data_IF_105239026047
#
_entry.id   IF_105239026047
#
_cell.length_a   1.000
_cell.length_b   1.000
_cell.length_c   1.000
_cell.angle_alpha   90.00
_cell.angle_beta   90.00
_cell.angle_gamma   90.00
#
_symmetry.space_group_name_H-M   'P 1'
#
loop_
_entity.id
_entity.type
_entity.pdbx_description
1 polymer ?
#
# COMPACT_ATOMS: atom_id res chain seq x y z
N UNK A 1 -27.11 2.24 9.34
CA UNK A 1 -26.32 2.03 10.56
C UNK A 1 -25.20 1.43 9.32
N UNK A 2 -23.79 1.90 9.51
CA UNK A 2 -23.22 1.30 8.65
C UNK A 2 -22.73 0.20 8.89
N UNK A 3 -21.77 -0.95 8.62
CA UNK A 3 -21.50 -2.81 8.81
C UNK A 3 -20.57 -2.14 9.70
N UNK A 4 -19.49 -1.31 9.36
CA UNK A 4 -18.75 -1.02 10.51
C UNK A 4 -18.80 -0.75 11.60
N UNK A 5 -20.21 0.10 11.98
CA UNK A 5 -20.65 0.28 13.36
C UNK A 5 -21.33 -0.95 13.86
N UNK A 6 -22.00 -1.79 12.99
CA UNK A 6 -21.93 -3.25 13.40
C UNK A 6 -20.96 -4.08 13.85
N UNK A 7 -20.09 -3.98 13.25
CA UNK A 7 -18.94 -4.36 14.11
C UNK A 7 -18.29 -3.74 15.01
N UNK A 8 -18.23 -2.45 15.28
CA UNK A 8 -17.43 -1.71 16.21
C UNK A 8 -19.05 -2.00 17.18
N UNK A 9 -19.80 -2.28 17.05
CA UNK A 9 -20.83 -2.39 18.66
C UNK A 9 -20.77 -4.06 18.63
N UNK A 10 -20.88 -5.22 18.31
CA UNK A 10 -20.31 -6.16 18.28
C UNK A 10 -19.19 -6.71 18.71
N UNK A 11 -18.26 -5.85 18.53
CA UNK A 11 -16.81 -5.81 19.20
C UNK A 11 -16.58 -5.13 20.38
N UNK A 12 -17.65 -4.14 20.66
CA UNK A 12 -17.53 -3.07 22.09
C UNK A 12 -18.49 -3.39 22.71
N UNK A 13 -19.49 -3.97 22.22
CA UNK A 13 -20.66 -5.10 23.45
C UNK A 13 -20.00 -6.67 23.80
N UNK A 14 -19.51 -6.99 23.48
CA UNK A 14 -18.48 -7.81 23.37
C UNK A 14 -17.11 -7.59 24.40
N UNK A 15 -16.53 -6.35 24.39
CA UNK A 15 -15.61 -6.21 25.36
C UNK A 15 -16.21 -5.39 26.30
N UNK A 16 -17.58 -5.62 26.30
CA UNK A 16 -18.48 -5.25 27.66
C UNK A 16 -18.77 -5.97 28.44
N UNK A 17 -18.72 -7.59 28.15
CA UNK A 17 -18.94 -8.92 28.65
C UNK A 17 -17.33 -9.41 28.92
N UNK A 18 -17.17 -9.12 30.28
CA UNK A 18 -16.48 -9.77 31.28
C UNK A 18 -15.00 -10.01 30.58
N UNK A 19 -14.44 -9.48 29.43
CA UNK A 19 -13.06 -9.83 28.89
C UNK A 19 -12.29 -7.96 29.27
N UNK A 20 -11.26 -8.16 29.94
CA UNK A 20 -10.78 -6.69 30.08
C UNK A 20 -10.16 -6.07 28.86
N UNK A 21 -10.46 -5.21 28.53
CA UNK A 21 -10.03 -4.30 27.55
C UNK A 21 -8.06 -4.56 27.00
N UNK A 22 -8.22 -4.94 25.32
CA UNK A 22 -6.85 -5.25 25.57
C UNK A 22 -5.66 -3.86 25.52
N UNK A 23 -4.57 -4.34 25.91
CA UNK A 23 -3.74 -3.01 25.83
C UNK A 23 -3.33 -2.91 24.00
N UNK A 24 -3.38 -1.29 24.20
CA UNK A 24 -3.18 -1.03 22.18
C UNK A 24 -2.08 -0.01 22.49
N UNK A 25 -1.02 -0.27 22.24
CA UNK A 25 -0.10 1.19 22.41
C UNK A 25 1.24 1.13 20.83
N UNK A 26 1.66 2.05 20.21
CA UNK A 26 2.72 2.32 19.85
C UNK A 26 4.47 1.78 20.54
N UNK A 27 4.89 0.53 19.69
CA UNK A 27 6.13 0.33 20.28
C UNK A 27 7.42 0.94 19.70
N UNK A 28 8.02 1.20 20.76
CA UNK A 28 9.18 1.91 20.16
C UNK A 28 9.75 0.61 18.93
N UNK A 29 11.06 1.38 18.30
CA UNK A 29 11.71 0.42 17.13
C UNK A 29 13.33 0.79 17.10
N UNK A 30 14.05 -0.29 17.12
CA UNK A 30 15.51 0.40 17.24
C UNK A 30 16.04 -1.07 15.68
N UNK A 31 17.19 -0.49 15.38
CA UNK A 31 18.34 -1.58 14.20
C UNK A 31 17.68 -1.15 13.39
N UNK A 32 18.95 -1.91 12.26
CA UNK A 32 18.80 -1.60 10.64
C UNK A 32 17.76 -2.35 9.45
N UNK A 33 16.86 -3.23 10.25
CA UNK A 33 15.82 -2.93 9.59
C UNK A 33 14.59 -3.02 9.94
N UNK A 34 14.26 -2.24 11.24
CA UNK A 34 13.34 -1.40 11.29
C UNK A 34 12.58 -0.35 10.61
N UNK A 35 11.08 -0.21 10.53
CA UNK A 35 10.76 0.69 9.54
C UNK A 35 10.49 2.36 10.30
N UNK A 36 10.69 3.08 9.80
CA UNK A 36 10.51 4.44 9.82
C UNK A 36 9.37 4.62 10.52
N UNK A 37 9.00 4.94 11.94
CA UNK A 37 8.19 5.33 12.76
C UNK A 37 7.99 6.74 12.86
N UNK A 38 6.28 7.07 13.36
CA UNK A 38 6.22 8.68 13.39
C UNK A 38 5.74 9.14 12.55
N UNK A 39 5.94 8.61 11.19
CA UNK A 39 5.67 9.66 9.53
C UNK A 39 4.17 10.18 9.74
N UNK A 40 3.85 10.94 9.79
CA UNK A 40 2.10 11.46 9.44
C UNK A 40 1.76 10.89 7.97
N UNK A 41 0.60 10.81 7.65
CA UNK A 41 0.09 10.23 6.32
C UNK A 41 -0.70 11.45 5.44
N UNK A 42 -0.39 11.99 4.36
CA UNK A 42 -0.67 13.01 3.65
C UNK A 42 -1.72 12.46 2.65
N UNK A 43 -2.71 12.74 2.32
CA UNK A 43 -3.87 12.22 1.29
C UNK A 43 -3.21 12.65 -0.07
N UNK A 44 -3.55 11.60 -1.18
CA UNK A 44 -2.98 12.11 -1.86
C UNK A 44 -1.28 12.62 -2.53
N UNK A 45 -0.52 12.30 -1.18
CA UNK A 45 0.72 12.99 -1.21
C UNK A 45 1.54 11.64 -0.37
N UNK A 46 1.06 10.41 -0.26
CA UNK A 46 1.67 9.26 0.31
C UNK A 46 0.81 8.13 0.43
N UNK A 47 1.46 7.01 1.04
CA UNK A 47 1.11 5.74 1.16
C UNK A 47 0.84 4.87 1.89
N UNK A 48 0.12 4.21 2.55
CA UNK A 48 0.50 3.15 3.80
C UNK A 48 0.43 2.03 3.93
N UNK A 49 0.73 1.32 4.34
CA UNK A 49 0.91 -0.61 4.24
C UNK A 49 0.60 -0.87 5.90
N UNK A 50 -0.24 -1.89 5.69
CA UNK A 50 -0.34 -2.84 7.28
C UNK A 50 -0.10 -4.11 6.81
N UNK A 51 0.81 -4.54 8.01
CA UNK A 51 1.48 -5.83 7.66
C UNK A 51 1.15 -6.42 8.90
N UNK A 52 1.01 -7.69 8.82
CA UNK A 52 1.13 -8.52 10.35
C UNK A 52 2.84 -9.09 10.85
N UNK A 53 3.67 -8.36 11.82
CA UNK A 53 4.38 -8.76 11.91
C UNK A 53 4.98 -9.91 12.70
N UNK A 54 4.70 -10.18 13.89
CA UNK A 54 4.68 -11.01 14.78
C UNK A 54 3.11 -11.32 15.41
N UNK A 55 3.33 -12.91 15.99
CA UNK A 55 1.80 -12.60 16.87
C UNK A 55 2.49 -14.02 17.91
N UNK A 56 2.57 -13.67 19.23
CA UNK A 56 2.95 -14.23 20.35
C UNK A 56 1.58 -14.57 21.28
N UNK A 57 1.77 -16.33 21.85
CA UNK A 57 0.75 -16.74 22.26
C UNK A 57 1.34 -16.86 23.71
N UNK A 58 0.59 -17.44 24.72
CA UNK A 58 0.85 -16.87 26.00
C UNK A 58 0.82 -19.11 26.44
N UNK A 59 0.34 -19.47 25.71
CA UNK A 59 0.07 -20.91 26.08
C UNK A 59 0.74 -21.73 24.42
N UNK A 60 1.92 -21.37 24.05
CA UNK A 60 2.34 -21.47 22.83
C UNK A 60 3.23 -22.75 22.66
N UNK A 61 3.11 -23.68 23.68
CA UNK A 61 3.52 -24.66 23.90
C UNK A 61 2.06 -26.10 23.82
N UNK A 62 1.27 -25.55 23.60
CA UNK A 62 -0.12 -26.64 23.36
C UNK A 62 -0.78 -26.15 22.50
N UNK A 63 -0.03 -25.43 21.22
CA UNK A 63 -0.36 -25.36 19.99
C UNK A 63 -0.49 -27.07 18.91
N UNK A 64 -1.20 -27.42 18.27
CA UNK A 64 -1.56 -28.47 17.32
C UNK A 64 -1.97 -29.54 18.38
N UNK A 65 -2.18 -29.63 19.68
CA UNK A 65 -2.34 -30.60 20.80
C UNK A 65 -3.76 -29.99 21.09
N UNK A 66 -3.76 -29.12 21.59
CA UNK A 66 -5.09 -28.50 22.05
C UNK A 66 -6.09 -27.51 21.92
N UNK A 67 -5.60 -26.54 20.85
CA UNK A 67 -5.95 -25.36 20.11
C UNK A 67 -5.18 -25.15 18.86
N UNK A 68 -5.84 -24.39 18.25
CA UNK A 68 -5.38 -23.49 16.77
C UNK A 68 -5.04 -21.99 17.11
N UNK A 69 -4.36 -21.54 16.64
CA UNK A 69 -4.49 -20.15 16.95
C UNK A 69 -5.41 -19.43 15.76
N UNK A 70 -6.24 -18.40 15.41
CA UNK A 70 -6.49 -17.88 14.41
C UNK A 70 -6.33 -16.08 14.55
N UNK A 71 -5.15 -15.75 13.74
CA UNK A 71 -5.10 -14.16 13.83
C UNK A 71 -6.60 -13.70 12.67
N UNK A 72 -6.93 -12.39 12.93
CA UNK A 72 -7.68 -11.90 11.83
C UNK A 72 -7.21 -10.27 12.28
N UNK A 73 -6.59 -10.03 11.00
CA UNK A 73 -7.06 -8.53 10.55
C UNK A 73 -7.93 -8.00 9.51
N UNK A 74 -8.91 -7.08 9.64
CA UNK A 74 -9.57 -6.54 8.89
C UNK A 74 -9.49 -5.20 8.36
N UNK A 75 -9.29 -4.54 7.70
CA UNK A 75 -8.83 -3.04 6.81
C UNK A 75 -10.07 -2.86 5.96
N UNK A 76 -10.79 -1.76 5.94
CA UNK A 76 -11.62 -0.73 5.33
C UNK A 76 -10.83 0.34 4.95
N UNK A 77 -10.51 1.02 3.91
CA UNK A 77 -9.90 2.52 3.39
C UNK A 77 -10.41 2.46 2.06
N UNK A 78 -10.44 3.73 1.70
CA UNK A 78 -11.02 4.28 0.34
C UNK A 78 -9.90 4.25 -0.36
N UNK A 79 -10.24 3.48 -1.82
CA UNK A 79 -9.72 2.98 -3.05
C UNK A 79 -10.41 2.96 -4.38
N UNK A 80 -10.06 3.78 -5.31
CA UNK A 80 -10.37 4.97 -6.04
C UNK A 80 -11.47 5.15 -6.48
N UNK A 81 -12.64 5.45 -6.74
CA UNK A 81 -13.89 5.79 -6.04
C UNK A 81 -14.73 5.09 -5.16
N UNK A 82 -14.40 4.14 -4.59
CA UNK A 82 -14.80 2.49 -3.88
C UNK A 82 -14.26 2.65 -2.39
N UNK A 83 -14.80 2.22 -1.14
CA UNK A 83 -14.62 1.72 0.10
C UNK A 83 -13.72 0.22 -0.64
N UNK A 84 -12.41 0.01 -0.28
CA UNK A 84 -12.12 -1.44 -0.26
C UNK A 84 -12.09 -1.83 1.18
N UNK A 85 -12.02 -3.21 1.13
CA UNK A 85 -12.51 -3.73 2.53
C UNK A 85 -11.38 -5.63 2.02
N UNK A 86 -10.15 -5.53 3.32
CA UNK A 86 -9.63 -6.49 2.51
C UNK A 86 -9.50 -7.49 3.89
N UNK A 87 -9.83 -8.68 4.36
CA UNK A 87 -9.85 -9.41 5.24
C UNK A 87 -8.41 -10.39 4.99
N UNK A 88 -7.69 -10.24 6.56
CA UNK A 88 -6.30 -10.75 5.88
C UNK A 88 -6.56 -11.76 7.13
N UNK A 89 -7.03 -13.37 7.17
CA UNK A 89 -6.88 -14.26 8.23
C UNK A 89 -5.63 -14.93 8.00
N UNK A 90 -5.05 -15.18 9.20
CA UNK A 90 -3.81 -16.08 9.46
C UNK A 90 -4.39 -17.49 9.30
N UNK A 91 -4.40 -18.38 8.19
CA UNK A 91 -4.49 -19.79 8.10
C UNK A 91 -3.83 -20.63 8.92
N UNK A 92 -3.98 -22.30 9.37
CA UNK A 92 -3.16 -22.83 9.98
C UNK A 92 -2.22 -23.29 9.26
N UNK A 93 -2.21 -23.49 8.12
CA UNK A 93 -1.29 -23.79 7.27
C UNK A 93 -0.34 -23.32 6.77
N UNK A 94 -0.26 -22.41 6.91
CA UNK A 94 1.09 -20.93 6.60
C UNK A 94 1.51 -20.97 8.09
N UNK A 95 0.98 -21.44 9.44
CA UNK A 95 1.19 -20.87 10.62
C UNK A 95 2.14 -22.33 10.87
N UNK A 96 1.25 -23.63 10.35
CA UNK A 96 2.07 -24.99 10.82
C UNK A 96 3.36 -25.02 9.55
N UNK A 97 3.29 -24.70 8.71
CA UNK A 97 4.55 -24.62 7.69
C UNK A 97 5.39 -23.97 8.34
N UNK A 98 4.99 -22.67 8.84
CA UNK A 98 6.46 -21.96 9.66
C UNK A 98 6.63 -22.63 10.77
N UNK A 99 5.86 -22.83 11.58
CA UNK A 99 6.20 -23.72 12.56
C UNK A 99 7.27 -24.80 13.09
N UNK A 100 6.49 -25.79 11.86
CA UNK A 100 7.44 -27.18 11.19
C UNK A 100 9.03 -26.91 10.63
N UNK A 101 8.95 -25.46 10.07
CA UNK A 101 10.28 -24.89 9.93
C UNK A 101 11.35 -24.60 10.80
N UNK A 102 10.75 -23.84 12.11
CA UNK A 102 11.24 -23.48 12.87
C UNK A 102 11.71 -24.30 13.62
N UNK A 103 11.09 -25.56 14.22
CA UNK A 103 11.65 -26.27 14.41
C UNK A 103 11.31 -26.41 16.25
N UNK A 104 9.89 -26.10 16.66
CA UNK A 104 8.81 -25.77 17.91
C UNK A 104 9.40 -25.48 19.01
N UNK A 105 10.24 -24.29 18.52
CA UNK A 105 10.41 -23.17 19.46
C UNK A 105 9.43 -23.03 20.06
N UNK A 106 8.73 -22.85 21.76
CA UNK A 106 7.64 -22.58 22.23
C UNK A 106 7.44 -21.22 21.97
N UNK A 107 6.01 -21.06 21.50
CA UNK A 107 5.49 -19.52 22.97
C UNK A 107 5.16 -18.71 20.71
N UNK A 108 5.86 -18.53 19.74
CA UNK A 108 5.62 -17.50 19.31
C UNK A 108 5.55 -17.88 17.62
N UNK A 109 5.14 -17.17 16.98
CA UNK A 109 4.93 -17.49 15.15
C UNK A 109 5.46 -15.89 14.10
N UNK A 110 6.36 -15.72 13.88
CA UNK A 110 7.12 -15.09 12.94
C UNK A 110 6.57 -15.04 11.79
N UNK A 111 5.74 -13.96 11.49
CA UNK A 111 5.32 -13.85 9.71
C UNK A 111 6.09 -12.86 8.72
N UNK A 112 6.57 -13.72 8.49
CA UNK A 112 7.61 -12.57 7.24
C UNK A 112 6.54 -12.46 5.78
N UNK A 113 6.11 -10.82 5.45
CA UNK A 113 5.69 -10.32 4.18
C UNK A 113 4.18 -11.19 4.13
N UNK A 114 3.49 -11.01 5.39
CA UNK A 114 2.21 -11.39 5.73
C UNK A 114 1.58 -9.38 5.24
N UNK A 115 0.90 -9.00 4.18
CA UNK A 115 0.45 -7.81 4.02
C UNK A 115 -1.63 -7.82 4.48
N UNK A 116 -2.04 -7.19 5.22
CA UNK A 116 -3.20 -7.06 5.13
C UNK A 116 -3.79 -5.71 4.07
N UNK A 117 -2.75 -4.72 3.87
CA UNK A 117 -2.27 -3.78 2.88
C UNK A 117 -1.26 -3.38 2.37
N UNK A 118 -1.05 -3.40 1.08
CA UNK A 118 0.47 -3.11 0.16
C UNK A 118 0.35 -2.05 -0.06
N UNK A 119 0.94 -0.99 0.47
CA UNK A 119 1.41 0.31 -0.07
C UNK A 119 0.28 0.97 -0.81
N UNK A 120 -1.57 1.06 -0.24
CA UNK A 120 -2.15 1.69 -0.75
C UNK A 120 -1.89 3.28 -0.68
N UNK A 121 -2.54 4.35 -1.73
CA UNK A 121 -2.34 5.60 -1.88
C UNK A 121 -3.48 6.25 -0.58
N UNK A 122 -2.92 6.93 0.54
CA UNK A 122 -3.60 7.67 1.21
C UNK A 122 -4.13 8.65 0.52
N UNK A 123 -6.37 8.52 0.68
CA UNK A 123 -6.93 9.19 0.49
C UNK A 123 -7.73 10.06 1.51
N UNK A 124 -8.63 11.05 1.81
CA UNK A 124 -8.85 11.68 2.72
C UNK A 124 -9.42 11.12 3.80
N UNK A 125 -10.01 9.79 3.49
CA UNK A 125 -10.83 8.80 4.05
C UNK A 125 -9.59 8.31 4.75
N UNK A 126 -9.56 7.86 6.46
CA UNK A 126 -8.57 7.20 6.94
C UNK A 126 -8.64 5.55 6.67
N UNK A 127 -8.06 4.94 7.51
CA UNK A 127 -8.26 3.17 7.60
C UNK A 127 -8.69 2.90 8.71
N UNK A 128 -9.86 2.41 8.73
CA UNK A 128 -10.45 1.19 9.87
C UNK A 128 -9.71 -0.10 9.51
N UNK A 129 -8.94 -0.35 10.97
CA UNK A 129 -8.61 -1.42 11.23
C UNK A 129 -9.55 -2.37 12.44
N UNK A 130 -9.54 -3.52 12.02
CA UNK A 130 -9.99 -4.77 13.19
C UNK A 130 -8.78 -5.41 13.03
N UNK A 131 -8.84 -5.78 14.34
CA UNK A 131 -7.39 -6.86 15.21
C UNK A 131 -8.01 -7.94 15.82
N UNK A 132 -7.80 -9.33 16.16
CA UNK A 132 -8.28 -10.36 16.17
C UNK A 132 -7.62 -11.33 16.20
N UNK A 133 -7.65 -11.99 17.93
CA UNK A 133 -6.80 -13.10 18.09
C UNK A 133 -7.67 -13.99 18.68
N UNK A 134 -7.83 -15.36 18.68
CA UNK A 134 -9.01 -16.47 18.67
C UNK A 134 -8.10 -17.67 18.89
N UNK A 135 -8.34 -18.13 19.99
CA UNK A 135 -8.45 -19.97 19.74
C UNK A 135 -9.83 -20.66 19.27
N UNK A 136 -9.12 -21.78 18.50
CA UNK A 136 -10.74 -22.89 17.93
C UNK A 136 -9.53 -24.32 19.02
N UNK A 137 -10.93 -25.28 18.94
CA UNK A 137 -10.42 -26.21 19.33
C UNK A 137 -10.05 -26.96 17.99
N UNK A 138 -8.92 -28.04 18.67
CA UNK A 138 -8.41 -28.61 17.22
C UNK A 138 -9.05 -29.96 16.48
N UNK A 139 -10.71 -30.40 17.17
CA UNK A 139 -11.09 -30.93 15.95
C UNK A 139 -11.62 -29.94 14.82
N UNK A 140 -12.54 -31.14 13.90
CA UNK A 140 -13.14 -30.76 12.71
C UNK A 140 -13.62 -29.61 12.51
N UNK A 141 -14.02 -29.07 13.06
CA UNK A 141 -14.69 -27.48 13.28
C UNK A 141 -13.17 -26.14 12.87
N UNK A 142 -12.27 -26.64 12.75
CA UNK A 142 -11.38 -25.93 12.10
C UNK A 142 -11.09 -25.95 10.84
N UNK A 143 -11.67 -26.55 10.21
CA UNK A 143 -11.79 -26.81 8.47
C UNK A 143 -12.94 -25.90 8.02
N UNK A 144 -14.34 -25.95 8.93
CA UNK A 144 -14.83 -25.14 8.50
C UNK A 144 -15.09 -23.49 8.36
N UNK A 145 -14.11 -22.94 10.12
CA UNK A 145 -14.12 -21.78 9.81
C UNK A 145 -12.63 -21.85 9.05
N UNK A 146 -11.60 -22.42 8.98
CA UNK A 146 -10.82 -22.23 7.58
C UNK A 146 -10.85 -22.25 6.23
N UNK A 147 -11.83 -22.79 6.02
CA UNK A 147 -12.90 -23.05 4.48
C UNK A 147 -13.38 -21.42 4.59
N UNK A 148 -13.93 -21.24 5.63
CA UNK A 148 -14.64 -19.81 5.85
C UNK A 148 -13.60 -18.42 5.31
N UNK A 149 -12.03 -18.80 6.06
CA UNK A 149 -11.28 -17.67 5.65
C UNK A 149 -10.81 -18.12 4.33
N UNK A 150 -10.92 -19.31 3.52
CA UNK A 150 -10.12 -19.18 2.64
C UNK A 150 -11.19 -18.85 1.34
N UNK A 151 -12.51 -18.58 1.44
CA UNK A 151 -13.38 -18.55 0.81
C UNK A 151 -13.12 -16.42 0.70
N UNK A 152 -12.86 -16.45 1.87
CA UNK A 152 -13.04 -14.67 2.51
C UNK A 152 -11.56 -14.08 1.29
N UNK A 153 -10.40 -14.78 1.03
CA UNK A 153 -9.09 -14.21 0.71
C UNK A 153 -9.77 -14.49 -0.81
N UNK A 154 -10.24 -15.66 -1.34
CA UNK A 154 -10.68 -15.93 -2.85
C UNK A 154 -11.43 -15.29 -3.72
N UNK A 155 -12.51 -13.75 -2.91
CA UNK A 155 -13.55 -13.47 -2.72
C UNK A 155 -12.95 -11.90 -3.54
N UNK A 156 -11.37 -11.75 -3.05
CA UNK A 156 -10.27 -10.78 -2.86
C UNK A 156 -9.60 -10.49 -4.08
N UNK A 157 -9.42 -11.61 -4.79
CA UNK A 157 -7.75 -11.69 -5.28
C UNK A 157 -8.65 -12.07 -6.99
N UNK A 158 -9.68 -11.00 -7.10
CA UNK A 158 -10.80 -11.48 -8.77
C UNK A 158 -11.19 -9.42 -8.97
N UNK A 159 -10.39 -9.44 -10.09
CA UNK A 159 -11.04 -8.25 -10.74
C UNK A 159 -11.30 -6.88 -10.52
N UNK A 160 -10.64 -5.85 -10.99
CA UNK A 160 -10.94 -4.70 -11.22
C UNK A 160 -12.60 -4.55 -11.66
N UNK A 161 -13.44 -4.35 -10.46
CA UNK A 161 -15.03 -4.17 -11.20
C UNK A 161 -15.65 -3.24 -10.04
N UNK A 162 -15.88 -2.04 -10.81
CA UNK A 162 -16.98 -0.96 -9.47
C UNK A 162 -18.19 -1.80 -9.87
N UNK A 163 -18.50 -2.24 -8.65
CA UNK A 163 -20.33 -2.08 -8.09
C UNK A 163 -20.71 -3.23 -7.15
N UNK A 164 -19.67 -4.35 -7.07
CA UNK A 164 -19.78 -5.60 -6.31
C UNK A 164 -19.18 -5.02 -4.97
N UNK A 165 -18.28 -4.41 -4.36
CA UNK A 165 -17.30 -4.39 -3.79
C UNK A 165 -18.55 -4.11 -2.22
N UNK A 166 -19.54 -3.67 -2.11
CA UNK A 166 -20.51 -3.28 -1.06
C UNK A 166 -21.18 -4.32 -0.71
N UNK A 167 -21.71 -5.56 -1.14
CA UNK A 167 -22.17 -6.37 -1.35
C UNK A 167 -21.60 -7.74 -0.75
N UNK A 168 -20.34 -7.72 -1.25
CA UNK A 168 -19.51 -8.91 -0.95
C UNK A 168 -18.71 -8.40 1.15
N UNK A 169 -18.69 -7.15 1.25
CA UNK A 169 -18.60 -6.37 1.83
C UNK A 169 -19.10 -6.56 3.85
N UNK A 170 -20.75 -6.69 3.38
CA UNK A 170 -21.61 -7.19 4.61
C UNK A 170 -21.57 -8.40 5.23
N UNK A 171 -21.18 -9.58 3.57
CA UNK A 171 -21.63 -11.06 3.90
C UNK A 171 -19.87 -11.03 5.01
N UNK A 172 -18.64 -10.93 4.79
CA UNK A 172 -17.43 -10.53 5.10
C UNK A 172 -17.49 -10.25 7.00
N UNK A 173 -18.28 -9.23 7.48
CA UNK A 173 -18.08 -8.80 8.42
C UNK A 173 -19.27 -9.40 9.20
N UNK A 174 -20.29 -9.76 8.46
CA UNK A 174 -21.59 -10.69 8.83
C UNK A 174 -21.04 -12.71 9.25
N UNK A 175 -19.74 -12.78 8.67
CA UNK A 175 -19.35 -13.57 8.65
C UNK A 175 -18.50 -13.90 9.68
N UNK A 176 -17.26 -12.51 10.35
CA UNK A 176 -16.45 -12.52 11.22
C UNK A 176 -17.35 -12.37 12.56
N UNK A 177 -18.38 -11.45 12.51
CA UNK A 177 -19.59 -11.28 13.72
C UNK A 177 -19.98 -12.70 14.17
N UNK A 178 -20.19 -13.37 13.27
CA UNK A 178 -20.76 -14.98 12.85
C UNK A 178 -19.78 -15.92 13.61
N UNK A 179 -18.70 -15.94 13.53
CA UNK A 179 -17.56 -16.73 14.48
C UNK A 179 -17.37 -16.15 15.54
N UNK A 180 -17.61 -14.79 15.89
CA UNK A 180 -17.68 -14.60 17.45
C UNK A 180 -19.25 -14.97 18.35
N UNK A 181 -20.30 -15.34 17.36
CA UNK A 181 -21.62 -15.58 17.97
C UNK A 181 -21.14 -17.36 17.97
N UNK A 182 -20.47 -18.20 17.48
CA UNK A 182 -20.02 -19.86 17.55
C UNK A 182 -19.35 -19.91 19.04
N UNK A 183 -20.12 -20.82 19.57
CA UNK A 183 -19.62 -21.47 21.29
C UNK A 183 -18.55 -22.13 21.33
N UNK A 184 -17.71 -22.37 20.21
CA UNK A 184 -16.55 -22.96 19.75
C UNK A 184 -15.56 -22.16 19.64
N UNK A 185 -15.81 -21.08 19.04
CA UNK A 185 -14.43 -19.39 19.19
C UNK A 185 -14.19 -19.78 20.35
N UNK A 186 -12.73 -19.18 20.79
CA UNK A 186 -12.76 -18.35 22.02
C UNK A 186 -11.66 -17.11 21.81
N UNK A 187 -12.38 -16.14 21.99
CA UNK A 187 -11.25 -15.46 21.76
C UNK A 187 -10.80 -14.94 22.66
N UNK A 188 -9.33 -14.19 22.21
CA UNK A 188 -8.46 -14.06 23.50
C UNK A 188 -8.37 -12.72 23.62
N UNK A 189 -8.32 -11.48 22.80
CA UNK A 189 -8.97 -10.50 22.59
C UNK A 189 -8.81 -9.70 21.46
N UNK A 190 -10.04 -8.70 21.27
CA UNK A 190 -9.82 -7.76 19.58
C UNK A 190 -9.57 -6.27 20.16
N UNK A 191 -9.46 -5.62 18.73
CA UNK A 191 -9.42 -4.37 18.81
C UNK A 191 -9.89 -3.72 17.18
N UNK A 192 -10.59 -2.80 17.65
CA UNK A 192 -11.02 -1.59 16.04
C UNK A 192 -11.07 -0.58 16.35
N UNK A 193 -10.36 0.24 15.35
CA UNK A 193 -10.32 1.46 15.00
C UNK A 193 -10.98 1.79 13.96
N UNK A 194 -11.49 2.84 13.89
CA UNK A 194 -11.95 3.83 12.41
C UNK A 194 -10.95 4.60 12.43
N UNK A 195 -9.74 5.21 12.71
CA UNK A 195 -8.73 5.58 12.56
C UNK A 195 -7.32 5.59 12.63
N UNK A 196 -7.06 3.91 11.75
CA UNK A 196 -5.59 3.80 12.65
C UNK A 196 -4.73 4.25 11.68
N UNK A 197 -4.26 5.46 10.76
CA UNK A 197 -2.99 6.05 10.03
C UNK A 197 -3.19 7.61 11.10
N UNK A 198 -3.29 7.45 12.07
CA UNK A 198 -2.44 8.55 12.89
C UNK A 198 -0.96 9.36 12.49
N UNK A 199 -0.69 7.92 12.61
CA UNK A 199 1.27 8.09 12.55
C UNK A 199 1.57 6.62 11.67
N UNK A 200 2.99 6.38 11.16
CA UNK A 200 3.70 5.25 11.05
C UNK A 200 4.45 4.45 12.62
N UNK A 201 4.24 3.08 11.75
CA UNK A 201 5.30 2.64 13.34
C UNK A 201 4.84 1.08 14.13
N UNK A 202 5.14 0.58 14.54
CA UNK A 202 4.49 -0.61 14.97
C UNK A 202 3.58 -0.56 16.29
N UNK A 203 1.97 -1.44 15.51
CA UNK A 203 1.02 -1.40 16.64
C UNK A 203 1.19 -2.86 17.29
N UNK A 204 1.28 -2.39 18.81
CA UNK A 204 0.85 -3.56 19.46
C UNK A 204 -0.36 -3.78 20.01
N UNK A 205 -1.19 -5.00 19.74
CA UNK A 205 -2.66 -5.20 20.34
C UNK A 205 -2.11 -6.65 21.22
N UNK A 206 -2.12 -6.15 22.42
CA UNK A 206 -2.15 -7.36 23.40
C UNK A 206 -3.03 -7.71 24.32
N UNK A 207 -2.59 -8.95 24.91
CA UNK A 207 -3.76 -9.33 25.68
C UNK A 207 -3.96 -8.44 27.62
N UNK A 208 -5.60 -8.04 28.19
CA UNK A 208 -5.66 -7.09 29.14
C UNK A 208 -4.61 -7.16 30.27
N UNK A 209 -3.60 -8.21 30.11
CA UNK A 209 -2.96 -8.83 31.38
C UNK A 209 -1.56 -7.93 31.32
N UNK A 210 -1.44 -7.43 29.69
CA UNK A 210 -0.31 -6.49 29.53
C UNK A 210 -0.11 -4.99 30.83
N UNK A 211 0.91 -5.28 31.77
CA UNK A 211 1.12 -3.85 32.73
C UNK A 211 1.93 -2.76 31.90
N UNK A 212 1.42 -1.48 32.22
CA UNK A 212 1.91 -0.41 31.38
C UNK A 212 3.24 -0.04 31.54
N UNK A 213 3.88 -0.63 32.50
CA UNK A 213 5.28 -0.24 32.86
C UNK A 213 6.16 -1.47 32.21
N UNK A 214 5.81 -2.71 31.95
CA UNK A 214 6.31 -3.28 30.96
C UNK A 214 6.19 -3.16 29.87
N UNK A 215 5.31 -3.25 28.91
CA UNK A 215 4.72 -1.84 27.96
C UNK A 215 5.58 -1.25 27.55
N UNK A 216 5.86 -0.13 28.15
CA UNK A 216 6.77 1.05 28.23
C UNK A 216 8.37 0.70 27.86
N UNK A 217 8.53 -0.65 28.28
CA UNK A 217 10.08 -1.20 28.05
C UNK A 217 10.12 -2.47 26.92
N UNK A 218 8.95 -2.70 26.28
CA UNK A 218 9.07 -2.93 24.64
C UNK A 218 9.83 -2.33 23.80
N UNK A 219 10.48 -2.97 23.01
CA UNK A 219 11.14 -2.61 21.60
C UNK A 219 11.12 -3.60 20.52
N UNK A 220 10.43 -2.75 19.81
CA UNK A 220 10.49 -3.90 18.40
C UNK A 220 12.17 -3.61 17.72
N UNK A 221 13.15 -5.08 17.54
CA UNK A 221 14.42 -5.05 16.85
C UNK A 221 14.22 -6.01 15.94
N UNK A 222 14.49 -5.89 14.54
CA UNK A 222 14.46 -6.46 13.28
C UNK A 222 13.13 -7.32 13.59
N UNK A 223 12.30 -6.66 13.33
CA UNK A 223 10.83 -7.13 13.47
C UNK A 223 10.48 -8.47 13.94
N UNK A 224 10.52 -7.67 15.33
CA UNK A 224 10.69 -8.85 16.48
C UNK A 224 10.28 -7.71 17.93
N UNK A 225 9.29 -8.50 18.61
CA UNK A 225 8.97 -7.90 19.72
C UNK A 225 9.67 -8.25 21.01
N UNK A 226 11.00 -7.40 21.69
CA UNK A 226 11.88 -7.86 22.19
C UNK A 226 10.92 -6.71 23.96
N UNK A 227 11.51 -7.56 24.81
CA UNK A 227 11.29 -7.03 26.15
C UNK A 227 12.56 -7.54 27.13
N UNK A 228 13.86 -6.23 27.15
CA UNK A 228 15.21 -6.11 27.67
C UNK A 228 15.97 -7.14 26.87
N UNK A 229 15.92 -7.13 25.65
CA UNK A 229 16.65 -7.61 24.76
C UNK A 229 16.12 -8.96 24.53
N UNK A 230 15.02 -9.68 25.54
CA UNK A 230 15.05 -10.82 24.69
C UNK A 230 13.23 -11.02 24.46
N UNK A 231 13.18 -12.20 23.60
CA UNK A 231 11.90 -12.04 22.74
C UNK A 231 10.83 -12.27 23.39
N UNK A 232 9.80 -11.90 23.83
CA UNK A 232 8.41 -11.81 24.50
C UNK A 232 8.13 -12.89 24.80
N UNK A 233 7.55 -13.88 25.64
CA UNK A 233 7.06 -14.77 26.26
C UNK A 233 5.72 -14.74 26.72
N UNK A 234 4.94 -16.09 27.06
CA UNK A 234 4.14 -15.93 27.74
C UNK A 234 2.54 -14.55 27.90
N UNK A 235 2.92 -14.33 26.78
CA UNK A 235 1.90 -12.93 26.47
C UNK A 235 1.22 -13.07 24.95
N UNK A 236 -0.55 -12.88 25.02
CA UNK A 236 -0.72 -13.51 23.92
C UNK A 236 -1.29 -11.88 23.17
N UNK A 237 -0.84 -11.94 21.69
CA UNK A 237 -0.40 -10.65 21.15
C UNK A 237 -0.46 -10.58 19.78
N UNK A 238 -0.52 -9.56 18.81
CA UNK A 238 -0.44 -9.05 17.14
C UNK A 238 0.49 -7.73 17.57
N UNK A 239 1.53 -7.72 17.04
CA UNK A 239 2.32 -7.42 16.44
C UNK A 239 2.02 -6.07 15.12
N UNK A 240 1.36 -5.23 14.29
CA UNK A 240 1.53 -4.67 13.11
C UNK A 240 2.76 -3.63 12.86
N UNK A 241 2.82 -3.40 11.72
CA UNK A 241 3.33 -2.67 10.75
C UNK A 241 2.79 -1.53 10.69
N UNK A 242 2.47 -0.38 10.78
CA UNK A 242 2.12 0.59 10.36
C UNK A 242 2.66 1.39 9.36
N UNK A 243 2.87 0.86 7.77
CA UNK A 243 4.05 1.37 7.08
C UNK A 243 3.80 2.67 5.96
N UNK A 244 4.84 3.59 6.18
CA UNK A 244 4.80 4.64 5.34
C UNK A 244 5.30 4.51 4.51
N UNK A 245 4.95 5.00 2.91
CA UNK A 245 5.91 5.34 1.95
C UNK A 245 5.06 6.32 0.87
N UNK A 246 6.47 6.97 0.82
CA UNK A 246 6.58 8.59 0.20
C UNK A 246 5.75 8.90 -0.95
N UNK A 247 6.23 7.83 -2.21
CA UNK A 247 6.00 7.56 -3.04
C UNK A 247 6.16 6.01 -3.60
N UNK A 248 5.77 5.90 -4.62
CA UNK A 248 6.10 4.24 -5.32
C UNK A 248 6.90 5.19 -6.69
N UNK A 249 7.40 6.20 -6.72
CA UNK A 249 8.58 6.23 -7.57
C UNK A 249 9.93 5.86 -7.31
N UNK A 250 10.48 5.62 -8.46
CA UNK A 250 11.91 5.31 -7.86
C UNK A 250 12.85 6.22 -7.05
N UNK A 251 13.82 5.61 -5.79
CA UNK A 251 14.47 6.18 -5.50
C UNK A 251 15.75 6.81 -6.08
N UNK A 252 16.15 5.93 -7.74
CA UNK A 252 17.31 6.23 -8.20
C UNK A 252 16.80 5.33 -9.32
N UNK A 253 17.65 5.69 -10.48
CA UNK A 253 18.14 4.58 -11.59
C UNK A 253 17.96 3.18 -11.58
N UNK A 254 18.74 3.11 -10.33
CA UNK A 254 18.94 1.95 -10.18
C UNK A 254 18.40 1.03 -9.17
N UNK A 255 17.76 1.59 -8.64
CA UNK A 255 16.56 1.03 -7.68
C UNK A 255 15.68 0.28 -8.20
N UNK A 256 14.83 -0.78 -7.27
CA UNK A 256 13.35 -1.08 -7.71
C UNK A 256 12.45 -0.20 -7.75
N UNK A 257 11.75 -0.29 -9.08
CA UNK A 257 11.22 0.74 -9.64
C UNK A 257 9.52 -0.35 -9.24
N UNK A 258 8.78 -0.04 -8.29
CA UNK A 258 7.25 0.09 -7.73
C UNK A 258 6.37 0.03 -9.07
N UNK A 259 6.44 0.78 -9.99
CA UNK A 259 5.67 1.09 -10.91
C UNK A 259 5.64 0.14 -12.30
N UNK A 260 6.67 -0.64 -12.11
CA UNK A 260 7.04 -1.80 -12.83
C UNK A 260 6.23 -3.17 -12.87
N UNK A 261 5.46 -2.96 -11.53
CA UNK A 261 4.79 -4.02 -11.13
C UNK A 261 3.06 -3.81 -11.25
N UNK A 262 2.87 -2.14 -11.80
CA UNK A 262 1.37 -2.00 -12.16
C UNK A 262 1.46 -2.75 -13.60
N UNK A 263 -0.27 -2.46 -13.76
CA UNK A 263 -0.82 -3.08 -15.09
C UNK A 263 -0.38 -2.15 -15.98
N UNK A 264 -0.81 -0.68 -15.63
CA UNK A 264 -0.17 0.21 -16.98
C UNK A 264 1.12 0.06 -17.41
N UNK A 265 2.10 -0.57 -16.93
CA UNK A 265 3.74 0.02 -17.39
C UNK A 265 3.81 -0.74 -18.40
N UNK A 266 3.09 -2.02 -18.04
CA UNK A 266 3.20 -3.10 -19.58
C UNK A 266 3.01 -1.87 -20.80
N UNK A 267 2.24 -1.02 -21.18
CA UNK A 267 1.96 -0.19 -22.27
C UNK A 267 3.29 0.75 -22.26
N UNK A 268 4.16 1.00 -21.41
CA UNK A 268 5.52 1.70 -21.18
C UNK A 268 6.37 0.78 -22.66
N UNK A 269 6.20 -0.53 -22.01
CA UNK A 269 7.31 -1.40 -22.81
C UNK A 269 6.56 -1.41 -24.11
N UNK A 270 5.47 -1.32 -24.54
CA UNK A 270 5.01 -1.33 -25.26
C UNK A 270 5.26 0.04 -26.46
N UNK A 271 5.56 1.01 -25.87
CA UNK A 271 5.71 2.36 -26.61
C UNK A 271 7.04 2.00 -27.09
N UNK A 272 8.06 1.66 -25.73
CA UNK A 272 9.27 1.35 -26.27
C UNK A 272 9.91 1.00 -26.96
N UNK A 273 9.16 -0.19 -27.39
CA UNK A 273 9.67 -1.19 -28.54
C UNK A 273 9.04 -0.43 -29.88
N UNK A 274 7.98 -0.29 -30.05
CA UNK A 274 6.88 0.51 -30.71
C UNK A 274 8.16 1.27 -31.49
N UNK A 275 9.16 2.81 -30.45
CA UNK A 275 9.42 3.75 -31.18
C UNK A 275 11.14 2.99 -31.86
N UNK A 276 11.16 1.79 -31.13
CA UNK A 276 12.68 1.30 -31.32
C UNK A 276 12.34 0.38 -32.37
N UNK A 277 11.31 0.14 -33.07
CA UNK A 277 10.84 -0.13 -34.48
C UNK A 277 10.89 0.96 -35.63
N UNK A 278 10.20 2.12 -34.95
CA UNK A 278 10.26 2.78 -36.01
C UNK A 278 8.65 3.20 -36.21
N UNK A 279 7.83 2.66 -35.48
CA UNK A 279 6.55 2.86 -35.68
C UNK A 279 5.64 3.68 -34.63
N UNK A 280 6.31 4.80 -34.68
CA UNK A 280 6.04 6.23 -34.42
C UNK A 280 4.23 6.64 -34.06
N UNK A 281 3.69 6.01 -34.73
CA UNK A 281 2.31 6.21 -34.88
C UNK A 281 1.79 5.29 -33.67
N UNK A 282 1.92 4.41 -33.71
CA UNK A 282 1.55 2.76 -32.75
C UNK A 282 2.20 3.33 -31.40
N UNK A 283 3.17 4.12 -31.17
CA UNK A 283 3.96 4.59 -30.14
C UNK A 283 3.02 5.69 -29.36
N UNK A 284 2.09 6.63 -30.22
CA UNK A 284 1.78 7.49 -29.98
C UNK A 284 0.46 7.34 -29.24
N UNK A 285 0.00 6.41 -30.17
CA UNK A 285 -1.24 5.64 -29.60
C UNK A 285 -1.75 4.71 -28.41
N UNK A 286 -0.27 4.05 -28.31
CA UNK A 286 0.22 3.30 -26.72
C UNK A 286 0.33 4.05 -25.48
N UNK A 287 1.41 5.46 -26.11
CA UNK A 287 1.17 6.58 -25.32
C UNK A 287 0.27 7.43 -24.85
N UNK A 288 -1.05 7.61 -25.65
CA UNK A 288 -2.65 8.08 -25.06
C UNK A 288 -2.99 6.98 -24.18
N UNK A 289 -3.30 5.83 -24.73
CA UNK A 289 -3.58 4.49 -23.68
C UNK A 289 -2.93 4.94 -22.14
N UNK A 290 -1.35 4.67 -22.49
CA UNK A 290 -0.63 4.71 -20.71
C UNK A 290 -1.01 6.06 -20.32
N UNK A 291 -1.50 7.02 -20.89
CA UNK A 291 -1.34 8.37 -20.05
C UNK A 291 -2.68 8.29 -19.52
N UNK A 292 -3.54 7.63 -20.26
CA UNK A 292 -4.84 7.63 -19.45
C UNK A 292 -5.20 6.64 -18.20
N UNK A 293 -4.66 5.45 -18.74
CA UNK A 293 -4.42 4.83 -17.38
C UNK A 293 -3.84 5.29 -16.27
N UNK A 294 -2.61 5.75 -16.06
CA UNK A 294 -2.18 6.85 -15.17
C UNK A 294 -2.93 7.46 -14.64
N UNK A 295 -3.43 8.93 -15.18
CA UNK A 295 -4.62 9.51 -14.83
C UNK A 295 -5.85 8.93 -14.21
N UNK A 296 -5.82 7.94 -14.69
CA UNK A 296 -7.10 6.96 -13.60
C UNK A 296 -7.14 5.94 -12.60
N UNK A 297 -5.68 5.73 -12.49
CA UNK A 297 -4.99 4.42 -11.86
C UNK A 297 -5.47 5.27 -10.02
N UNK A 298 -6.19 4.22 -9.31
CA UNK A 298 -5.86 4.41 -8.24
C UNK A 298 -5.22 3.35 -7.09
N UNK A 299 -4.30 3.54 -7.68
CA UNK A 299 -3.39 2.91 -7.13
C UNK A 299 -2.24 3.40 -7.17
N UNK A 300 -2.06 4.93 -7.58
CA UNK A 300 -1.51 5.83 -7.41
C UNK A 300 -1.96 7.23 -6.41
N UNK A 301 -1.06 7.56 -6.33
CA UNK A 301 -1.47 8.83 -5.15
C UNK A 301 -1.44 9.98 -6.29
N UNK A 302 -1.79 11.10 -6.36
CA UNK A 302 -2.02 12.57 -7.23
C UNK A 302 -0.73 12.83 -7.52
N UNK A 303 0.20 13.25 -6.58
CA UNK A 303 1.69 13.63 -6.72
C UNK A 303 2.14 12.60 -7.67
N UNK A 304 2.18 11.50 -7.19
CA UNK A 304 3.05 9.78 -8.28
C UNK A 304 2.15 10.16 -9.51
N UNK A 305 0.96 10.23 -10.08
CA UNK A 305 0.54 10.27 -11.04
C UNK A 305 1.04 11.59 -12.22
N UNK A 306 0.62 12.54 -11.37
CA UNK A 306 1.37 13.79 -12.02
C UNK A 306 3.15 13.43 -12.45
N UNK A 307 4.07 13.16 -11.25
CA UNK A 307 5.10 13.25 -11.99
C UNK A 307 5.55 12.00 -13.15
N UNK A 308 4.84 10.62 -13.12
CA UNK A 308 5.14 9.46 -13.40
C UNK A 308 4.67 10.27 -15.01
N UNK A 309 3.06 10.88 -15.42
CA UNK A 309 2.85 11.21 -16.86
C UNK A 309 4.19 12.46 -17.22
N UNK A 310 4.71 13.16 -16.83
CA UNK A 310 6.04 13.98 -16.93
C UNK A 310 7.21 12.95 -17.09
N UNK A 311 7.27 12.11 -16.54
CA UNK A 311 8.61 11.18 -16.93
C UNK A 311 8.13 9.98 -18.21
N UNK A 312 7.30 9.63 -18.08
CA UNK A 312 7.08 8.76 -19.67
C UNK A 312 7.18 9.70 -20.61
N UNK A 313 6.14 11.02 -20.50
CA UNK A 313 6.25 11.93 -21.70
C UNK A 313 8.33 12.34 -21.77
N UNK A 314 8.95 13.11 -21.21
CA UNK A 314 10.22 12.92 -20.91
C UNK A 314 10.90 11.55 -21.61
N UNK A 315 10.77 10.50 -21.74
CA UNK A 315 11.34 9.24 -21.63
C UNK A 315 10.56 9.02 -23.22
N UNK A 316 9.56 9.02 -23.55
CA UNK A 316 9.21 9.38 -24.72
C UNK A 316 9.83 9.90 -25.76
N UNK A 317 10.20 11.05 -25.30
CA UNK A 317 10.70 12.23 -26.48
C UNK A 317 12.49 12.06 -26.35
N UNK A 318 12.88 11.58 -25.64
CA UNK A 318 14.30 11.36 -25.64
C UNK A 318 14.50 9.91 -26.46
N UNK A 319 13.55 9.00 -26.45
CA UNK A 319 13.80 7.69 -26.81
C UNK A 319 13.31 7.96 -28.51
N UNK A 320 12.72 8.47 -28.61
CA UNK A 320 12.37 9.15 -30.22
C UNK A 320 13.80 9.92 -30.59
N UNK A 321 13.91 10.55 -30.24
CA UNK A 321 15.17 11.53 -29.99
C UNK A 321 16.36 10.70 -30.65
N UNK A 322 16.72 9.55 -30.00
CA UNK A 322 17.62 8.49 -30.26
C UNK A 322 17.29 7.59 -31.55
N UNK A 323 16.14 7.64 -32.12
CA UNK A 323 15.61 6.82 -33.37
C UNK A 323 15.11 7.86 -34.26
N UNK A 324 14.86 9.07 -34.50
CA UNK A 324 14.64 9.82 -35.45
C UNK A 324 16.30 10.86 -35.00
N UNK A 325 17.55 11.43 -35.51
CA UNK A 325 18.36 12.37 -35.67
C UNK A 325 17.61 13.36 -36.38
N UNK A 326 17.76 14.56 -36.04
CA UNK A 326 17.87 15.63 -35.99
C UNK A 326 16.04 16.35 -36.41
N UNK A 327 15.51 17.14 -35.02
CA UNK A 327 14.66 18.33 -35.30
C UNK A 327 13.40 17.39 -35.20
N UNK A 328 12.75 16.48 -35.23
CA UNK A 328 11.19 16.01 -35.26
C UNK A 328 10.00 16.71 -34.02
N UNK A 329 10.79 17.10 -32.89
CA UNK A 329 10.03 16.92 -32.17
C UNK A 329 10.82 18.15 -30.80
N UNK A 330 11.38 19.40 -31.29
CA UNK A 330 11.58 20.49 -30.27
C UNK A 330 10.85 21.39 -30.29
N UNK A 331 9.56 21.18 -30.84
CA UNK A 331 8.85 22.47 -31.24
C UNK A 331 7.91 22.62 -29.87
N UNK A 332 7.48 21.28 -29.15
CA UNK A 332 6.96 21.68 -27.51
C UNK A 332 8.01 22.14 -26.83
N UNK A 333 9.46 22.43 -26.73
CA UNK A 333 10.26 22.91 -25.20
C UNK A 333 9.98 24.46 -25.56
N UNK A 334 9.37 25.03 -26.78
CA UNK A 334 9.10 26.46 -27.13
C UNK A 334 7.54 26.53 -26.64
N UNK A 335 6.73 25.70 -27.02
CA UNK A 335 5.01 25.77 -26.81
C UNK A 335 4.46 25.98 -25.33
N UNK A 336 5.67 25.13 -24.28
CA UNK A 336 5.78 25.07 -22.85
C UNK A 336 5.58 26.30 -22.55
N UNK A 337 6.58 27.48 -22.70
CA UNK A 337 6.17 28.29 -22.02
C UNK A 337 5.15 29.61 -22.58
N UNK A 338 4.22 28.83 -23.43
CA UNK A 338 3.70 30.54 -24.62
C UNK A 338 2.41 31.37 -23.78
N UNK A 339 2.30 30.45 -22.31
CA UNK A 339 1.20 31.52 -21.87
C UNK A 339 1.14 30.92 -20.34
N UNK A 340 2.16 31.43 -19.30
CA UNK A 340 2.09 31.66 -18.39
C UNK A 340 0.33 32.39 -17.35
N UNK A 341 0.07 33.27 -17.84
CA UNK A 341 -1.55 33.54 -17.43
C UNK A 341 -2.29 32.45 -17.89
N UNK A 342 -2.25 31.57 -18.88
CA UNK A 342 -3.02 30.39 -18.75
C UNK A 342 -3.71 29.64 -17.58
N UNK A 343 -4.89 30.32 -17.29
CA UNK A 343 -5.76 29.80 -16.05
C UNK A 343 -5.81 28.09 -16.16
N UNK A 344 -6.05 27.62 -17.31
CA UNK A 344 -5.89 26.14 -17.46
C UNK A 344 -4.58 25.56 -16.66
N UNK A 345 -3.23 26.17 -16.70
CA UNK A 345 -1.82 25.56 -16.51
C UNK A 345 -1.87 26.23 -15.03
N UNK A 346 -2.61 27.05 -14.33
CA UNK A 346 -2.34 27.83 -13.16
C UNK A 346 -2.16 27.19 -11.77
N UNK A 347 -1.88 25.47 -11.79
CA UNK A 347 -1.42 25.01 -10.91
C UNK A 347 0.10 24.79 -10.52
N UNK A 348 0.79 25.25 -8.89
CA UNK A 348 1.89 25.79 -9.05
C UNK A 348 2.37 24.39 -9.18
N UNK A 349 2.03 23.16 -9.12
CA UNK A 349 3.07 21.87 -8.97
C UNK A 349 3.14 21.49 -10.77
N UNK A 350 1.77 21.55 -11.47
CA UNK A 350 1.95 21.31 -13.11
C UNK A 350 3.39 22.54 -13.58
N UNK A 351 3.37 23.56 -13.41
CA UNK A 351 3.72 24.67 -13.64
C UNK A 351 5.78 24.43 -13.29
N UNK A 352 5.79 24.01 -12.25
CA UNK A 352 7.41 23.73 -11.50
C UNK A 352 7.70 21.73 -12.63
N UNK A 353 6.55 21.23 -12.50
CA UNK A 353 7.12 19.90 -13.16
C UNK A 353 7.42 20.44 -15.04
N UNK A 354 6.49 21.24 -15.26
CA UNK A 354 6.47 21.61 -16.66
C UNK A 354 8.06 21.87 -16.93
N UNK A 355 8.53 22.83 -16.40
CA UNK A 355 9.76 23.69 -16.19
C UNK A 355 11.01 22.15 -15.94
N UNK A 356 10.44 21.67 -14.92
CA UNK A 356 11.86 20.16 -14.80
C UNK A 356 11.62 19.63 -16.21
N UNK A 357 10.63 19.51 -16.77
CA UNK A 357 10.66 18.20 -18.08
C UNK A 357 11.67 19.03 -19.23
N UNK A 358 11.29 20.77 -18.94
CA UNK A 358 11.73 21.19 -20.16
C UNK A 358 13.39 21.35 -19.83
N UNK A 359 13.92 21.41 -18.55
CA UNK A 359 15.69 21.61 -18.44
C UNK A 359 16.16 19.62 -18.29
N UNK A 360 15.46 18.81 -18.17
CA UNK A 360 15.66 17.43 -18.64
C UNK A 360 15.87 16.98 -20.40
N UNK A 361 14.72 17.87 -20.86
CA UNK A 361 14.64 17.92 -22.67
C UNK A 361 16.11 18.56 -22.85
N UNK A 362 16.15 19.47 -22.51
CA UNK A 362 17.60 20.31 -23.22
C UNK A 362 18.98 19.93 -22.64
N UNK A 363 18.89 18.63 -21.81
CA UNK A 363 20.13 18.15 -21.94
C UNK A 363 19.73 16.69 -23.04
N UNK A 364 19.18 16.56 -23.39
CA UNK A 364 18.93 15.57 -24.68
C UNK A 364 19.03 14.00 -23.92
N UNK A 365 19.51 13.07 -25.13
CA UNK A 365 19.50 12.04 -24.64
C UNK A 365 21.55 11.74 -24.20
N UNK A 366 22.21 12.52 -23.85
CA UNK A 366 23.66 12.60 -23.40
C UNK A 366 23.87 12.10 -22.38
N UNK A 367 23.94 11.21 -21.51
CA UNK A 367 23.62 10.21 -20.41
C UNK A 367 22.73 9.87 -20.25
N UNK A 368 21.70 9.49 -21.12
CA UNK A 368 20.70 9.16 -20.71
C UNK A 368 20.67 7.12 -20.48
N UNK A 369 19.79 6.59 -20.05
CA UNK A 369 20.14 4.78 -19.86
C UNK A 369 19.71 4.22 -21.44
N UNK A 370 20.31 3.52 -21.81
CA UNK A 370 19.83 2.85 -22.71
C UNK A 370 18.66 1.90 -22.91
N UNK A 371 18.35 1.65 -21.62
CA UNK A 371 17.14 0.80 -20.91
C UNK A 371 15.60 1.65 -21.04
N UNK A 372 14.77 1.02 -21.59
CA UNK A 372 13.81 2.17 -21.81
C UNK A 372 12.84 2.41 -20.10
N UNK A 373 12.83 0.84 -19.50
CA UNK A 373 12.95 1.22 -17.70
C UNK A 373 13.73 2.11 -16.89
N UNK A 374 15.24 1.99 -16.85
CA UNK A 374 15.76 2.46 -16.40
C UNK A 374 15.92 4.31 -16.80
N UNK A 375 15.88 4.48 -17.95
CA UNK A 375 15.38 5.59 -18.75
C UNK A 375 14.28 6.59 -17.92
N UNK A 376 12.97 5.84 -17.81
CA UNK A 376 11.78 6.20 -17.09
C UNK A 376 12.47 6.16 -15.40
N UNK A 377 12.98 5.76 -14.76
CA UNK A 377 13.41 5.28 -13.69
C UNK A 377 14.55 6.98 -13.06
N UNK A 378 14.84 7.32 -14.05
CA UNK A 378 16.40 8.39 -14.16
C UNK A 378 15.14 9.75 -13.90
N UNK A 379 14.42 9.63 -15.06
CA UNK A 379 13.53 10.65 -15.22
C UNK A 379 12.36 11.52 -14.30
N UNK A 380 11.85 9.92 -13.46
CA UNK A 380 11.04 9.76 -12.55
C UNK A 380 11.60 10.25 -11.21
N UNK A 381 12.81 9.81 -11.18
CA UNK A 381 13.47 9.94 -9.90
C UNK A 381 14.01 12.15 -10.08
N UNK A 382 14.46 12.30 -11.54
CA UNK A 382 15.03 13.64 -11.40
C UNK A 382 13.93 14.90 -11.20
N UNK A 383 12.67 14.12 -11.51
CA UNK A 383 11.60 15.25 -12.24
C UNK A 383 10.46 15.62 -10.43
N UNK A 384 10.64 13.90 -9.70
CA UNK A 384 10.25 14.42 -8.45
C UNK A 384 10.95 14.79 -7.00
N UNK A 385 12.05 15.52 -7.67
CA UNK A 385 13.15 16.43 -6.37
C UNK A 385 12.50 17.96 -7.27
N UNK A 386 11.96 17.86 -8.27
CA UNK A 386 11.22 19.53 -8.67
C UNK A 386 9.95 19.48 -8.11
N UNK A 387 9.35 18.46 -7.88
CA UNK A 387 7.77 18.69 -7.47
C UNK A 387 7.80 18.65 -5.63
N UNK A 388 8.70 18.53 -5.35
CA UNK A 388 9.03 17.57 -3.58
C UNK A 388 9.63 19.52 -3.53
N UNK A 389 9.60 20.24 -4.05
CA UNK A 389 9.63 22.12 -4.28
C UNK A 389 8.56 23.01 -4.19
N UNK A 390 7.52 22.00 -4.77
CA UNK A 390 5.80 23.00 -4.84
C UNK A 390 5.19 22.54 -3.71
N UNK A 391 4.06 23.38 -3.77
CA UNK A 391 3.06 23.17 -2.78
C UNK A 391 2.31 21.72 -2.99
N UNK A 392 1.97 21.30 -2.18
CA UNK A 392 0.86 20.19 -2.09
C UNK A 392 0.45 20.42 -3.69
N UNK A 393 0.14 18.78 -4.53
CA UNK A 393 -0.57 18.97 -5.54
C UNK A 393 -1.98 18.72 -5.05
N UNK A 394 -2.92 19.33 -6.14
CA UNK A 394 -4.56 19.43 -6.06
C UNK A 394 -4.88 18.07 -6.99
N UNK A 395 -5.99 18.13 -6.68
CA UNK A 395 -6.73 16.93 -7.11
C UNK A 395 -6.55 17.50 -9.03
N UNK A 396 -6.72 16.21 -9.82
CA UNK A 396 -6.42 16.26 -11.06
C UNK A 396 -5.72 17.46 -12.20
N UNK A 397 -4.61 17.55 -11.13
CA UNK A 397 -2.71 18.13 -11.32
C UNK A 397 -2.77 17.24 -12.51
N UNK A 398 -2.70 15.52 -12.63
CA UNK A 398 -2.17 14.92 -13.52
C UNK A 398 -3.00 14.37 -15.26
N UNK A 399 -4.30 15.11 -14.71
CA UNK A 399 -5.48 15.73 -15.80
C UNK A 399 -4.80 17.02 -16.23
N UNK A 400 -4.72 18.01 -15.88
CA UNK A 400 -3.69 19.23 -16.58
C UNK A 400 -2.68 18.86 -17.29
N UNK A 401 -1.89 18.49 -16.88
CA UNK A 401 -0.61 18.09 -16.90
C UNK A 401 -0.93 17.70 -18.17
N UNK A 402 -1.77 16.16 -18.90
CA UNK A 402 -2.07 15.63 -19.49
C UNK A 402 -2.52 16.35 -20.86
N UNK A 403 -3.31 17.63 -20.53
CA UNK A 403 -4.27 18.46 -21.39
C UNK A 403 -2.47 19.40 -21.98
N UNK A 404 -1.98 19.66 -21.51
CA UNK A 404 -0.80 21.16 -21.59
C UNK A 404 -0.42 19.84 -22.44
N UNK A 405 0.21 18.56 -22.35
CA UNK A 405 0.50 17.55 -23.47
C UNK A 405 0.31 17.66 -24.08
N UNK A 406 -0.99 17.30 -24.90
CA UNK A 406 -1.73 17.01 -26.19
C UNK A 406 -2.30 18.20 -26.43
N UNK A 407 -2.17 19.12 -26.20
CA UNK A 407 -2.07 20.78 -26.95
C UNK A 407 -0.61 20.86 -27.94
N UNK A 408 0.09 20.35 -26.85
CA UNK A 408 1.48 20.46 -27.35
C UNK A 408 2.08 20.09 -28.31
N UNK A 409 1.71 18.47 -28.44
CA UNK A 409 1.65 17.41 -29.32
C UNK A 409 0.44 17.64 -30.94
N UNK A 410 -0.53 18.06 -30.48
CA UNK A 410 -1.54 18.74 -31.38
C UNK A 410 -0.89 19.89 -32.43
N UNK A 411 0.25 20.42 -32.10
CA UNK A 411 0.85 21.92 -32.60
C UNK A 411 2.10 21.43 -33.37
N UNK A 412 2.69 20.09 -33.40
CA UNK A 412 3.37 19.79 -33.88
C UNK A 412 3.06 19.22 -35.38
#
# INVERSE_FOLDING_TARGET
MTVWATLKNVVEHWASRELRRPYVGYVASSGGNAMTAGQTFQPEASYFGVRMVEMGLREGGKFFSSFLPLGVVLTEFSFGDGRQRRPTILSNDEIAAQLKAAGAAPGYVDFKNIYAVRRAPMKQDNLSLFVGLFRLPFHDVAQQVLQLAADLTTQTGLAPGVSDGLRVAEKIYDRVAGLFGLNIVTPLFSYADGNALARSGYLLVAGPDLDEAVAKRLVVTDDKLLLDGQRVSGLDYCLLAIEFTASLLPEGPDTINPLTQLGFHRHWQGVASSIMKRELEHADEQMLTLRSEVITSPELAENDRLVAIGAYQTSYDKLVERVTPKNAHRGWEEALLADPNDKTIAKPAVTELLKGMQIRLLTGIKDAPDDPDKLFASEAFALRKTVGKAPLVDTNSAVSLARVIDRTAKAR
#
